data_IF_554892654751
#
_entry.id   IF_554892654751
#
_cell.length_a   1.000
_cell.length_b   1.000
_cell.length_c   1.000
_cell.angle_alpha   90.00
_cell.angle_beta   90.00
_cell.angle_gamma   90.00
#
_symmetry.space_group_name_H-M   'P 1'
#
loop_
_entity.id
_entity.type
_entity.pdbx_description
1 polymer ?
#
# COMPACT_ATOMS: atom_id res chain seq x y z
N UNK A 1 -12.77 -14.22 21.29
CA UNK A 1 -12.11 -14.20 20.16
C UNK A 1 -12.11 -15.09 19.25
N UNK A 2 -12.83 -16.00 18.32
CA UNK A 2 -12.71 -17.54 17.89
C UNK A 2 -11.10 -17.49 17.34
N UNK A 3 -10.95 -18.86 18.10
CA UNK A 3 -8.96 -19.00 17.92
C UNK A 3 -8.97 -19.78 15.86
N UNK A 4 -8.06 -18.81 15.39
CA UNK A 4 -8.00 -19.06 13.45
C UNK A 4 -7.66 -20.91 13.38
N UNK A 5 -7.88 -21.42 14.57
CA UNK A 5 -7.34 -22.89 14.56
C UNK A 5 -8.59 -23.78 14.59
N UNK A 6 -9.66 -23.23 14.33
CA UNK A 6 -10.91 -24.14 14.55
C UNK A 6 -12.18 -23.67 12.92
N UNK A 7 -11.34 -22.84 12.31
CA UNK A 7 -11.65 -22.83 11.28
C UNK A 7 -11.80 -24.11 10.24
N UNK A 8 -13.00 -24.26 9.13
CA UNK A 8 -12.63 -25.39 8.15
C UNK A 8 -11.38 -24.69 6.97
N UNK A 9 -10.48 -25.17 6.76
CA UNK A 9 -9.90 -24.90 5.59
C UNK A 9 -10.81 -24.39 4.39
N UNK A 10 -11.78 -24.59 3.79
CA UNK A 10 -12.75 -24.03 2.95
C UNK A 10 -13.50 -22.57 3.82
N UNK A 11 -13.58 -22.62 4.44
CA UNK A 11 -13.89 -21.47 5.42
C UNK A 11 -13.04 -19.99 5.54
N UNK A 12 -11.48 -20.78 5.77
CA UNK A 12 -10.29 -19.88 5.48
C UNK A 12 -9.64 -19.38 4.22
N UNK A 13 -10.11 -20.49 3.20
CA UNK A 13 -9.65 -20.01 1.94
C UNK A 13 -11.22 -18.97 1.62
N UNK A 14 -12.36 -18.95 1.90
CA UNK A 14 -13.34 -17.90 1.51
C UNK A 14 -12.61 -16.89 1.82
N UNK A 15 -12.06 -16.86 3.35
CA UNK A 15 -11.88 -15.06 3.90
C UNK A 15 -10.65 -14.97 3.06
N UNK A 16 -9.59 -15.91 2.92
CA UNK A 16 -8.90 -15.02 2.36
C UNK A 16 -9.20 -14.07 0.83
N UNK A 17 -10.01 -15.41 0.02
CA UNK A 17 -10.35 -15.28 -1.04
C UNK A 17 -10.88 -13.49 -1.05
N UNK A 18 -11.55 -13.37 -0.21
CA UNK A 18 -12.34 -12.05 -0.17
C UNK A 18 -11.60 -10.96 0.42
N UNK A 19 -10.30 -11.18 1.40
CA UNK A 19 -9.45 -10.04 1.45
C UNK A 19 -8.59 -9.49 0.50
N UNK A 20 -8.20 -10.86 -0.45
CA UNK A 20 -7.77 -10.63 -1.50
C UNK A 20 -8.50 -9.78 -2.78
N UNK A 21 -9.66 -9.89 -3.11
CA UNK A 21 -10.33 -8.90 -3.95
C UNK A 21 -10.55 -7.53 -3.11
N UNK A 22 -10.81 -7.24 -2.12
CA UNK A 22 -10.95 -6.20 -1.02
C UNK A 22 -9.18 -5.42 -1.09
N UNK A 23 -8.00 -6.17 -1.48
CA UNK A 23 -6.47 -5.72 -1.82
C UNK A 23 -6.48 -4.93 -3.12
N UNK A 24 -7.09 -6.03 -3.66
CA UNK A 24 -6.78 -5.72 -5.14
C UNK A 24 -7.68 -4.45 -5.36
N UNK A 25 -8.64 -4.17 -5.31
CA UNK A 25 -9.75 -3.15 -5.35
C UNK A 25 -9.32 -1.79 -4.78
N UNK A 26 -8.64 -2.20 -3.14
CA UNK A 26 -7.81 -0.74 -2.71
C UNK A 26 -7.14 -0.47 -3.43
N UNK A 27 -5.83 -1.44 -4.23
CA UNK A 27 -4.65 -1.17 -4.64
C UNK A 27 -4.85 -0.40 -6.13
N UNK A 28 -5.99 -1.01 -7.08
CA UNK A 28 -6.21 -0.05 -7.97
C UNK A 28 -7.10 1.78 -8.04
N UNK A 29 -7.22 1.24 -6.84
CA UNK A 29 -7.52 2.64 -6.36
C UNK A 29 -6.77 3.65 -6.00
N UNK A 30 -5.38 3.44 -5.36
CA UNK A 30 -4.46 3.92 -4.86
C UNK A 30 -3.99 4.49 -6.09
N UNK A 31 -3.42 3.44 -7.05
CA UNK A 31 -3.07 3.87 -8.33
C UNK A 31 -3.74 4.67 -9.22
N UNK A 32 -4.87 4.58 -9.40
CA UNK A 32 -5.66 5.69 -9.64
C UNK A 32 -5.21 7.02 -8.98
N UNK A 33 -5.34 7.27 -7.61
CA UNK A 33 -5.51 8.42 -6.96
C UNK A 33 -3.86 8.57 -7.22
N UNK A 34 -2.76 8.14 -7.57
CA UNK A 34 -1.42 8.41 -7.89
C UNK A 34 -1.21 9.11 -9.04
N UNK A 35 -2.11 8.15 -9.80
CA UNK A 35 -2.06 8.74 -11.33
C UNK A 35 -2.37 9.58 -11.98
N UNK A 36 -3.64 10.78 -11.09
CA UNK A 36 -4.01 11.57 -11.46
C UNK A 36 -3.23 12.51 -10.68
N UNK A 37 -2.84 12.40 -9.58
CA UNK A 37 -1.61 12.96 -8.42
C UNK A 37 -0.20 13.42 -9.08
N UNK A 38 -0.03 13.03 -10.34
CA UNK A 38 0.86 12.91 -11.26
C UNK A 38 0.86 13.57 -12.56
N UNK A 39 -0.20 13.13 -12.94
CA UNK A 39 -0.72 13.39 -14.26
C UNK A 39 -1.39 15.39 -14.32
N UNK A 40 -2.34 15.74 -13.44
CA UNK A 40 -3.14 16.66 -13.57
C UNK A 40 -2.63 17.68 -12.35
N UNK A 41 -1.84 17.71 -11.36
CA UNK A 41 -0.78 18.72 -10.34
C UNK A 41 0.60 18.27 -10.08
N UNK A 42 1.21 17.27 -11.08
CA UNK A 42 2.54 17.20 -10.77
C UNK A 42 3.14 16.42 -9.72
N UNK A 43 2.91 16.47 -9.19
CA UNK A 43 2.78 15.65 -7.46
C UNK A 43 3.57 14.35 -7.82
N UNK A 44 4.83 13.99 -7.75
CA UNK A 44 4.95 12.60 -7.55
C UNK A 44 5.48 11.66 -5.91
N UNK A 45 4.56 10.68 -5.94
CA UNK A 45 4.08 10.16 -4.63
C UNK A 45 5.01 9.06 -4.62
N UNK A 46 6.19 9.44 -4.05
CA UNK A 46 7.42 8.12 -4.21
C UNK A 46 7.72 7.96 -2.66
N UNK A 47 7.45 6.30 -2.56
CA UNK A 47 7.66 5.98 -1.15
C UNK A 47 9.16 6.45 -0.44
N UNK A 48 9.36 6.81 0.75
CA UNK A 48 10.29 7.25 1.25
C UNK A 48 11.00 5.99 1.41
N UNK A 49 12.21 5.80 1.09
CA UNK A 49 13.18 4.62 1.59
C UNK A 49 13.43 4.10 2.76
N UNK A 50 13.26 3.02 2.93
CA UNK A 50 13.48 3.13 5.03
C UNK A 50 14.94 2.75 4.85
N UNK A 51 14.97 3.41 5.53
CA UNK A 51 16.65 4.55 5.82
C UNK A 51 17.14 5.57 6.24
N UNK A 52 18.04 6.06 7.00
CA UNK A 52 18.08 7.27 7.47
C UNK A 52 18.30 7.97 5.92
N UNK A 53 18.08 9.72 6.19
CA UNK A 53 17.87 10.24 5.10
C UNK A 53 19.11 11.46 5.19
N UNK A 54 20.14 10.87 3.94
CA UNK A 54 21.28 11.30 3.70
C UNK A 54 21.35 12.51 2.98
N UNK A 55 20.95 13.36 3.75
CA UNK A 55 20.51 14.66 3.07
C UNK A 55 21.77 15.52 3.88
N UNK A 56 22.91 15.51 3.43
CA UNK A 56 23.81 16.58 3.61
C UNK A 56 23.78 18.06 3.25
N UNK A 57 23.36 18.88 4.28
CA UNK A 57 23.68 20.15 3.93
C UNK A 57 24.94 20.70 2.87
N UNK A 58 24.61 21.53 2.04
CA UNK A 58 25.88 22.14 1.29
C UNK A 58 25.19 23.69 2.00
N UNK A 59 26.08 24.15 3.10
CA UNK A 59 26.35 25.54 3.34
C UNK A 59 27.20 25.39 2.22
N UNK A 60 27.21 26.94 1.32
CA UNK A 60 27.78 27.63 0.50
C UNK A 60 27.56 29.20 1.35
N UNK A 61 28.76 30.12 1.50
CA UNK A 61 29.12 30.85 2.04
C UNK A 61 28.30 32.39 1.87
#
# INVERSE_FOLDING_TARGET
>A
MSDPKTLTPEQRIKELEQQLELMSQKDQFFETVVDVLKNDYGVSVVKKRSGKSSRKVKSQD
#
